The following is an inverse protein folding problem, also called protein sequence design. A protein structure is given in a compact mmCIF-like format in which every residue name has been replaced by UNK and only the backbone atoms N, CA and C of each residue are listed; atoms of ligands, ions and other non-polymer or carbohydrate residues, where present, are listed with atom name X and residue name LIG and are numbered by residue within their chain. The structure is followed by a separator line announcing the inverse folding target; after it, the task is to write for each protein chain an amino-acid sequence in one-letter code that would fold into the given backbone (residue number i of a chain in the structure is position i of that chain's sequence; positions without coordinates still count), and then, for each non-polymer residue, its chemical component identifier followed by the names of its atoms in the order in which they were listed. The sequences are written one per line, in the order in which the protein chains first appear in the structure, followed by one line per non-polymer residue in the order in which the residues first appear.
data_IF_345617114944
#
_entry.id   IF_345617114944
#
_cell.length_a   1.000
_cell.length_b   1.000
_cell.length_c   1.000
_cell.angle_alpha   90.00
_cell.angle_beta   90.00
_cell.angle_gamma   90.00
#
_symmetry.space_group_name_H-M   'P 1'
#
loop_
_entity.id
_entity.type
_entity.pdbx_description
1 polymer ?
#
# COMPACT_ATOMS: atom_id res chain seq x y z
N UNK A 1 -9.37 -23.62 0.49
CA UNK A 1 -9.06 -24.90 0.43
C UNK A 1 -7.82 -25.32 0.25
N UNK A 2 -6.80 -24.75 1.10
CA UNK A 2 -5.77 -24.92 0.84
C UNK A 2 -5.75 -26.52 2.36
N UNK A 3 -6.96 -26.37 2.77
CA UNK A 3 -7.22 -26.74 4.38
C UNK A 3 -6.97 -28.51 4.08
N UNK A 4 -6.45 -29.29 3.78
CA UNK A 4 -7.19 -30.33 3.73
C UNK A 4 -6.42 -31.49 3.75
N UNK A 5 -5.04 -31.31 2.83
CA UNK A 5 -3.88 -32.47 2.32
C UNK A 5 -2.50 -32.43 3.33
N UNK A 6 -2.37 -32.98 4.43
CA UNK A 6 -0.78 -33.40 4.52
C UNK A 6 -1.01 -34.46 3.40
N UNK A 7 0.13 -33.87 2.62
CA UNK A 7 0.92 -34.78 1.13
C UNK A 7 1.38 -35.67 2.04
N UNK A 8 2.08 -36.09 2.82
CA UNK A 8 3.65 -36.69 3.19
C UNK A 8 2.53 -37.51 4.50
N UNK A 9 2.67 -38.66 4.09
CA UNK A 9 1.98 -39.58 5.02
C UNK A 9 2.41 -40.02 6.23
N UNK A 10 3.78 -39.12 6.48
CA UNK A 10 4.91 -39.42 7.75
C UNK A 10 3.95 -38.71 8.97
N UNK A 11 2.92 -37.67 8.49
CA UNK A 11 2.39 -36.73 9.35
C UNK A 11 1.02 -36.58 9.47
N UNK A 12 0.49 -37.89 9.44
CA UNK A 12 -0.66 -38.34 9.50
C UNK A 12 -1.23 -38.33 11.19
N UNK A 13 0.32 -38.56 11.99
CA UNK A 13 -0.07 -38.88 13.42
C UNK A 13 -0.12 -36.89 14.20
N UNK A 14 0.16 -36.12 13.54
CA UNK A 14 1.01 -35.05 13.70
C UNK A 14 -1.18 -34.06 13.61
N UNK A 15 -1.37 -33.51 14.58
CA UNK A 15 -2.17 -32.92 14.75
C UNK A 15 -2.38 -31.51 14.08
N UNK A 16 -2.80 -30.75 13.44
CA UNK A 16 -2.66 -29.33 12.70
C UNK A 16 -2.99 -28.66 13.69
N UNK A 17 -2.18 -27.34 13.59
CA UNK A 17 -2.30 -26.18 15.16
C UNK A 17 -1.33 -26.63 16.61
N UNK A 18 -0.35 -27.74 16.34
CA UNK A 18 0.10 -28.04 17.43
C UNK A 18 1.59 -27.55 17.45
N UNK A 19 1.77 -26.45 16.93
CA UNK A 19 3.10 -25.99 16.48
C UNK A 19 3.11 -24.21 16.47
N UNK A 20 2.39 -23.71 18.23
CA UNK A 20 1.96 -22.30 17.76
C UNK A 20 2.95 -21.64 17.85
N UNK A 21 4.18 -21.60 17.67
CA UNK A 21 5.45 -21.17 17.18
C UNK A 21 6.64 -21.69 16.27
N UNK A 22 6.44 -21.03 15.32
CA UNK A 22 7.66 -21.36 13.98
C UNK A 22 8.96 -22.08 14.34
N UNK A 23 9.74 -21.96 15.52
CA UNK A 23 10.62 -22.84 15.89
C UNK A 23 10.31 -24.27 16.15
N UNK A 24 8.96 -24.19 16.26
CA UNK A 24 8.71 -25.63 16.68
C UNK A 24 8.29 -26.47 15.57
N UNK A 25 8.25 -25.98 14.31
CA UNK A 25 8.33 -26.60 13.27
C UNK A 25 9.29 -27.54 12.91
N UNK A 26 10.30 -27.34 13.96
CA UNK A 26 11.87 -28.24 14.04
C UNK A 26 11.66 -29.53 15.28
N UNK A 27 11.78 -30.87 15.02
CA UNK A 27 11.52 -31.59 15.92
C UNK A 27 12.17 -31.40 17.66
N UNK A 28 12.90 -31.01 17.25
CA UNK A 28 14.34 -30.79 18.28
C UNK A 28 13.98 -29.74 19.37
N UNK A 29 13.67 -28.98 18.60
CA UNK A 29 13.07 -27.49 19.11
C UNK A 29 11.62 -27.63 19.78
N UNK A 30 10.70 -28.45 19.87
CA UNK A 30 8.97 -28.78 19.76
C UNK A 30 8.97 -29.31 21.16
N UNK A 31 8.53 -29.16 21.98
CA UNK A 31 8.30 -29.61 23.44
C UNK A 31 7.99 -31.09 23.33
N UNK A 32 6.94 -30.90 22.50
CA UNK A 32 6.31 -32.71 22.35
C UNK A 32 6.88 -33.35 21.34
N UNK A 33 8.33 -33.04 20.96
CA UNK A 33 8.86 -34.19 20.05
C UNK A 33 8.43 -34.27 18.57
N UNK A 34 7.09 -33.00 18.51
CA UNK A 34 6.66 -33.29 16.77
C UNK A 34 6.82 -32.58 16.01
N UNK A 35 7.00 -32.69 14.94
CA UNK A 35 7.55 -31.38 13.77
C UNK A 35 8.05 -32.10 12.40
N UNK A 36 8.06 -30.93 11.96
CA UNK A 36 8.62 -31.02 10.30
C UNK A 36 9.66 -31.62 9.87
N UNK A 37 11.06 -31.51 11.02
CA UNK A 37 12.45 -31.01 10.31
C UNK A 37 12.69 -32.13 11.49
N UNK A 38 13.98 -32.92 10.88
CA UNK A 38 14.47 -33.27 12.72
C UNK A 38 16.15 -32.80 12.38
N UNK A 39 16.62 -32.51 11.51
CA UNK A 39 17.71 -31.66 11.78
C UNK A 39 17.77 -30.29 13.08
N UNK A 40 18.89 -30.41 13.92
CA UNK A 40 19.24 -29.85 14.89
C UNK A 40 19.52 -28.05 14.60
N UNK A 41 18.48 -27.29 15.06
CA UNK A 41 18.60 -26.17 15.05
C UNK A 41 17.91 -25.66 13.78
N UNK A 42 17.01 -26.44 13.31
CA UNK A 42 15.87 -26.52 12.22
C UNK A 42 14.86 -25.39 12.50
N UNK A 43 14.19 -25.27 13.49
CA UNK A 43 13.14 -24.14 14.05
C UNK A 43 14.11 -22.71 14.01
N UNK A 44 15.02 -22.88 14.29
CA UNK A 44 15.87 -21.17 14.50
C UNK A 44 16.58 -20.91 13.55
N UNK A 45 16.88 -21.89 12.62
CA UNK A 45 17.02 -21.17 10.95
C UNK A 45 15.90 -20.93 10.36
N UNK A 46 15.13 -21.11 10.60
CA UNK A 46 13.84 -21.05 9.90
C UNK A 46 13.37 -19.14 10.85
N UNK A 47 13.20 -19.22 11.83
CA UNK A 47 13.44 -17.96 13.11
C UNK A 47 14.86 -17.01 11.75
N UNK A 48 15.97 -17.42 11.61
CA UNK A 48 16.88 -16.42 10.95
C UNK A 48 16.67 -16.13 9.75
N UNK A 49 16.09 -17.00 8.91
CA UNK A 49 15.13 -16.58 7.53
C UNK A 49 14.34 -15.81 7.48
N UNK A 50 13.15 -15.68 8.79
CA UNK A 50 12.42 -14.92 8.66
C UNK A 50 12.62 -13.34 9.10
N UNK A 51 13.31 -13.52 9.82
CA UNK A 51 14.30 -12.43 10.43
C UNK A 51 14.60 -11.61 9.25
N UNK A 52 15.49 -12.47 8.91
CA UNK A 52 16.63 -11.46 7.74
C UNK A 52 15.18 -11.12 6.61
N UNK A 53 14.07 -11.89 6.27
CA UNK A 53 13.63 -11.45 5.43
C UNK A 53 12.41 -10.24 6.10
N UNK A 54 12.47 -10.07 7.18
CA UNK A 54 11.68 -8.61 8.12
C UNK A 54 12.78 -7.77 7.81
N UNK A 55 13.75 -7.74 8.11
CA UNK A 55 15.11 -7.15 8.13
C UNK A 55 15.38 -6.43 6.66
N UNK A 56 14.68 -7.30 6.24
CA UNK A 56 15.43 -6.85 4.29
C UNK A 56 14.00 -6.44 4.26
N UNK A 57 12.69 -6.64 4.66
CA UNK A 57 11.58 -5.70 4.33
C UNK A 57 11.39 -4.30 5.28
N UNK A 58 12.15 -4.37 6.23
CA UNK A 58 11.76 -2.84 6.68
C UNK A 58 13.37 -1.96 6.27
N UNK A 59 14.27 -2.85 5.45
CA UNK A 59 14.62 -1.83 4.80
C UNK A 59 13.68 -0.41 3.78
N UNK A 60 13.45 0.33 3.97
CA UNK A 60 13.01 1.63 3.21
C UNK A 60 13.70 1.30 2.12
N UNK A 61 12.70 0.66 0.70
CA UNK A 61 13.54 0.72 -0.66
C UNK A 61 13.55 1.76 -0.57
N UNK A 62 14.87 2.61 -1.20
CA UNK A 62 14.75 4.27 -1.44
C UNK A 62 13.51 4.49 -2.43
N UNK A 63 12.38 4.48 -2.28
CA UNK A 63 11.21 4.64 -2.89
C UNK A 63 12.36 6.08 -4.13
N UNK A 64 12.72 5.48 -4.53
CA UNK A 64 13.18 6.32 -6.21
C UNK A 64 11.61 6.94 -6.76
N UNK A 65 11.46 8.23 -5.95
CA UNK A 65 10.23 9.31 -6.77
C UNK A 65 11.02 9.76 -7.88
N UNK A 66 10.38 9.77 -9.00
CA UNK A 66 11.14 10.43 -10.25
C UNK A 66 9.94 12.16 -10.04
N UNK A 67 10.51 13.15 -9.86
CA UNK A 67 10.03 14.70 -10.11
C UNK A 67 9.82 14.77 -11.60
N UNK A 68 8.32 15.24 -11.72
CA UNK A 68 7.59 15.93 -12.65
C UNK A 68 6.95 16.73 -12.60
N UNK A 69 7.36 17.68 -12.00
CA UNK A 69 6.02 18.85 -11.37
C UNK A 69 5.49 19.25 -12.27
N UNK A 70 3.96 19.34 -12.54
CA UNK A 70 3.25 20.28 -13.02
C UNK A 70 3.41 22.01 -12.42
N UNK A 71 2.45 22.73 -13.00
CA UNK A 71 2.31 23.72 -12.60
C UNK A 71 1.11 24.48 -13.54
N UNK A 72 0.30 23.62 -13.76
CA UNK A 72 -0.95 23.82 -14.60
C UNK A 72 -2.64 23.31 -13.64
N UNK A 73 -3.39 23.86 -13.60
CA UNK A 73 -4.28 22.87 -12.98
C UNK A 73 -4.44 22.40 -11.51
N UNK A 74 -3.55 23.59 -10.83
CA UNK A 74 -3.54 22.94 -9.41
C UNK A 74 -3.60 24.98 -8.83
N UNK A 75 -3.94 24.64 -7.32
CA UNK A 75 -3.52 26.42 -6.48
C UNK A 75 -2.57 26.32 -5.90
N UNK A 76 -1.32 26.72 -6.53
CA UNK A 76 -0.33 27.30 -6.28
C UNK A 76 -0.04 27.79 -4.66
N UNK A 77 0.96 27.07 -3.87
CA UNK A 77 0.85 27.52 -2.60
C UNK A 77 -0.36 27.65 -1.66
N UNK A 78 -0.88 26.58 -2.31
CA UNK A 78 -2.66 26.73 -1.03
C UNK A 78 -2.72 25.29 -0.50
N UNK A 79 -2.53 24.66 -0.56
CA UNK A 79 -2.29 23.42 0.45
C UNK A 79 -2.03 23.17 1.26
N UNK A 80 -2.57 23.22 2.68
CA UNK A 80 -2.23 22.61 3.95
C UNK A 80 -2.99 21.51 3.99
N UNK A 81 -2.06 20.28 3.76
CA UNK A 81 -2.30 18.66 4.38
C UNK A 81 -2.19 18.40 5.71
N UNK A 82 -3.42 17.81 5.62
CA UNK A 82 -4.41 17.20 6.37
C UNK A 82 -4.71 16.04 6.56
N UNK A 83 -4.61 15.51 4.91
CA UNK A 83 -4.90 13.67 4.56
C UNK A 83 -4.11 13.60 3.42
N UNK A 84 -3.87 12.22 3.35
CA UNK A 84 -3.50 11.26 2.33
C UNK A 84 -4.95 10.53 1.82
N UNK A 85 -4.85 11.25 0.45
CA UNK A 85 -6.31 10.48 -0.26
C UNK A 85 -5.44 9.55 -1.97
N UNK A 86 -6.57 8.10 -1.84
CA UNK A 86 -6.18 7.53 -2.55
C UNK A 86 -7.23 7.66 -3.54
N UNK A 87 -6.64 7.22 -5.08
CA UNK A 87 -7.55 7.44 -5.79
C UNK A 87 -6.53 5.92 -6.78
N UNK A 88 -7.35 5.43 -8.20
CA UNK A 88 -7.15 5.21 -8.81
C UNK A 88 -7.19 5.52 -10.29
N UNK A 89 -6.72 5.50 -11.48
CA UNK A 89 -6.57 6.34 -12.55
C UNK A 89 -8.48 6.03 -13.00
N UNK A 90 -8.51 4.70 -13.36
CA UNK A 90 -9.43 4.13 -14.04
C UNK A 90 -9.37 4.16 -15.75
N UNK A 91 -8.17 4.24 -15.43
CA UNK A 91 -7.86 4.26 -17.03
C UNK A 91 -6.63 3.07 -17.83
N UNK A 92 -7.84 2.27 -18.28
CA UNK A 92 -7.63 0.66 -18.99
C UNK A 92 -6.48 0.79 -19.82
N UNK A 93 -6.40 1.61 -20.47
CA UNK A 93 -5.75 1.74 -21.89
C UNK A 93 -4.49 1.27 -21.48
N UNK A 94 -3.83 0.55 -22.78
CA UNK A 94 -2.47 0.32 -23.11
C UNK A 94 -1.46 1.67 -22.99
N UNK A 95 -0.58 1.08 -22.01
CA UNK A 95 0.71 2.69 -21.79
C UNK A 95 -0.07 3.64 -20.76
N UNK A 96 -0.97 3.61 -20.35
CA UNK A 96 -1.88 4.49 -19.35
C UNK A 96 -1.03 4.33 -17.72
N UNK A 97 0.70 3.87 -18.17
CA UNK A 97 0.89 4.08 -16.78
C UNK A 97 1.62 5.11 -15.68
N UNK A 98 2.37 5.28 -14.97
CA UNK A 98 2.59 6.37 -14.03
C UNK A 98 3.39 7.73 -15.10
N UNK A 99 4.33 7.15 -15.61
CA UNK A 99 4.87 8.32 -16.36
C UNK A 99 4.28 8.31 -17.78
N UNK A 100 3.43 8.09 -18.19
CA UNK A 100 2.48 9.06 -19.15
C UNK A 100 1.49 10.04 -18.36
N UNK A 101 0.48 9.76 -17.40
CA UNK A 101 -0.32 10.10 -16.72
C UNK A 101 1.08 11.33 -16.04
N UNK A 102 1.74 11.08 -15.54
CA UNK A 102 2.94 12.58 -14.89
C UNK A 102 2.99 13.39 -16.19
N UNK A 103 3.34 12.84 -17.60
CA UNK A 103 3.63 13.75 -18.74
C UNK A 103 2.33 14.21 -19.20
N UNK A 104 1.61 13.71 -19.55
CA UNK A 104 -0.03 14.19 -19.38
C UNK A 104 -0.28 15.69 -18.78
N UNK A 105 0.06 15.13 -17.17
CA UNK A 105 -0.22 16.16 -16.22
C UNK A 105 0.72 17.67 -16.46
N UNK A 106 1.80 17.07 -16.46
CA UNK A 106 3.06 18.12 -16.71
C UNK A 106 2.81 18.97 -18.21
N UNK A 107 2.10 18.58 -19.19
CA UNK A 107 1.89 19.25 -20.38
C UNK A 107 0.12 19.85 -20.35
N UNK A 108 -0.87 19.60 -19.07
CA UNK A 108 -1.54 19.91 -18.68
C UNK A 108 -2.69 19.69 -19.52
N UNK A 109 -2.40 18.30 -20.05
CA UNK A 109 -3.38 18.04 -21.13
C UNK A 109 -4.24 17.16 -20.25
N UNK A 110 -4.32 17.14 -18.85
CA UNK A 110 -5.17 16.77 -17.83
C UNK A 110 -6.25 17.57 -17.13
N UNK A 111 -7.69 17.68 -17.19
CA UNK A 111 -8.50 17.85 -16.45
C UNK A 111 -8.18 18.54 -14.87
N UNK A 112 -7.93 17.23 -14.65
CA UNK A 112 -7.90 16.94 -13.09
C UNK A 112 -6.11 16.98 -12.55
N UNK A 113 -5.79 17.10 -11.20
CA UNK A 113 -4.39 16.73 -11.49
C UNK A 113 -4.26 16.40 -9.87
N UNK A 114 -3.25 15.84 -9.95
CA UNK A 114 -3.04 14.99 -7.96
C UNK A 114 -1.42 15.02 -7.86
N UNK A 115 -0.69 14.43 -6.70
CA UNK A 115 0.46 14.75 -6.20
C UNK A 115 1.65 13.44 -6.78
N UNK A 116 0.73 12.45 -7.01
CA UNK A 116 1.50 11.45 -7.40
C UNK A 116 0.88 10.39 -8.55
N UNK A 117 1.46 10.11 -9.19
CA UNK A 117 1.21 8.70 -10.15
C UNK A 117 2.16 7.62 -9.36
N UNK A 118 1.48 6.34 -9.40
CA UNK A 118 2.01 4.91 -8.96
C UNK A 118 1.51 3.75 -9.85
N UNK A 119 2.72 3.06 -10.58
CA UNK A 119 2.92 2.15 -10.68
C UNK A 119 3.50 0.99 -10.35
N UNK A 120 3.13 -0.62 -10.82
CA UNK A 120 4.22 -1.78 -10.46
C UNK A 120 5.30 -1.58 -10.56
N UNK A 121 6.23 -0.29 -11.23
CA UNK A 121 7.22 0.11 -11.23
C UNK A 121 8.10 1.23 -10.91
N UNK A 122 7.21 2.12 -10.78
CA UNK A 122 7.68 3.87 -10.95
C UNK A 122 6.76 4.70 -9.81
N UNK A 123 7.24 5.57 -9.05
CA UNK A 123 6.53 6.68 -8.37
C UNK A 123 6.46 7.50 -9.12
N UNK A 124 5.48 8.64 -9.13
CA UNK A 124 5.97 9.79 -10.08
C UNK A 124 4.99 11.17 -8.92
N UNK A 125 6.13 11.93 -9.29
CA UNK A 125 5.58 13.47 -8.02
C UNK A 125 5.55 14.41 -8.79
N UNK A 126 4.06 14.57 -8.78
CA UNK A 126 3.58 15.72 -10.23
C UNK A 126 3.38 17.20 -9.52
N UNK A 127 3.11 17.18 -8.52
CA UNK A 127 2.84 18.38 -7.60
C UNK A 127 4.00 18.32 -6.06
N UNK A 128 3.84 19.61 -6.12
CA UNK A 128 4.92 20.14 -4.38
C UNK A 128 3.58 19.90 -3.31
N UNK A 129 3.90 19.47 -2.30
CA UNK A 129 3.12 19.07 -0.96
C UNK A 129 2.10 20.24 -1.06
N UNK A 130 2.96 21.66 -1.16
CA UNK A 130 2.04 23.28 -0.84
C UNK A 130 1.07 23.40 -1.64
N UNK A 131 1.25 23.13 -3.04
CA UNK A 131 0.58 23.28 -3.73
C UNK A 131 -1.44 22.44 -3.71
N UNK A 132 -2.10 22.56 -4.21
CA UNK A 132 -3.23 22.06 -4.03
C UNK A 132 -4.05 21.19 -5.28
N UNK A 133 -4.11 19.99 -5.26
CA UNK A 133 -4.50 19.52 -6.26
C UNK A 133 -5.89 19.99 -6.77
N UNK A 134 -6.74 19.69 -8.14
CA UNK A 134 -8.12 19.35 -8.51
C UNK A 134 -8.14 17.73 -8.48
N UNK A 135 -8.26 17.23 -7.10
CA UNK A 135 -8.44 16.16 -7.35
C UNK A 135 -9.93 15.30 -6.67
N UNK A 136 -10.30 16.14 -5.65
CA UNK A 136 -11.60 15.80 -4.80
C UNK A 136 -12.31 16.60 -4.92
N UNK A 137 -12.30 17.78 -5.68
CA UNK A 137 -13.20 19.05 -5.70
C UNK A 137 -15.07 18.78 -6.00
N UNK A 138 -15.42 17.67 -6.36
CA UNK A 138 -16.26 17.27 -6.54
C UNK A 138 -17.18 16.90 -5.24
N UNK A 139 -16.29 16.93 -3.98
CA UNK A 139 -17.21 16.47 -2.92
C UNK A 139 -17.32 18.14 -2.64
N UNK A 140 -17.24 19.18 -2.77
CA UNK A 140 -17.41 20.89 -2.55
C UNK A 140 -16.86 20.88 -1.10
N UNK A 141 -16.57 19.57 -0.37
CA UNK A 141 -15.72 19.92 0.56
C UNK A 141 -17.28 19.74 2.31
N UNK A 142 -17.62 18.54 1.27
CA UNK A 142 -18.92 18.19 2.67
C UNK A 142 -18.30 17.48 3.28
N UNK A 143 -17.71 16.67 3.21
CA UNK A 143 -16.49 15.83 4.21
C UNK A 143 -15.53 16.50 5.01
N UNK A 144 -15.03 17.40 4.83
CA UNK A 144 -14.05 17.87 5.22
C UNK A 144 -12.99 17.98 4.33
N UNK A 145 -13.11 16.95 3.29
CA UNK A 145 -11.40 17.09 2.50
C UNK A 145 -11.66 17.66 0.87
N UNK A 146 -10.64 18.32 0.63
CA UNK A 146 -10.70 19.30 -0.29
C UNK A 146 -9.38 19.29 -0.93
N UNK A 147 -9.58 19.98 -2.45
CA UNK A 147 -8.51 20.00 -2.90
C UNK A 147 -7.11 20.85 -2.49
N UNK A 148 -7.22 21.87 -1.15
CA UNK A 148 -6.60 22.57 -0.77
C UNK A 148 -5.85 21.96 1.08
N UNK A 149 -6.50 21.02 1.18
CA UNK A 149 -5.72 19.85 2.12
C UNK A 149 -5.71 18.74 2.40
N UNK A 150 -5.27 18.03 1.07
CA UNK A 150 -4.95 17.20 1.13
C UNK A 150 -4.15 16.62 -0.14
N UNK A 151 -3.27 15.34 0.18
CA UNK A 151 -1.92 14.94 -0.79
C UNK A 151 -2.49 13.64 -1.75
N UNK A 152 -2.36 13.23 -2.53
CA UNK A 152 -3.81 12.93 -3.81
C UNK A 152 -2.75 11.84 -4.17
N UNK A 153 -2.70 10.18 -4.00
CA UNK A 153 -2.11 9.52 -5.01
C UNK A 153 -3.31 8.70 -5.91
N UNK A 154 -2.34 8.63 -6.86
CA UNK A 154 -3.31 8.02 -8.20
C UNK A 154 -2.94 6.46 -8.40
N UNK A 155 -3.37 5.23 -8.08
CA UNK A 155 -2.71 3.84 -8.34
C UNK A 155 -3.02 3.52 -9.64
N UNK A 156 -1.93 3.19 -11.06
CA UNK A 156 -2.64 3.15 -12.36
C UNK A 156 -3.26 1.69 -12.35
N UNK A 157 -4.12 1.91 -13.19
CA UNK A 157 -4.86 0.36 -13.34
C UNK A 157 -4.47 -0.28 -14.92
N UNK A 158 -3.48 0.03 -15.74
CA UNK A 158 -3.18 -0.04 -16.96
C UNK A 158 -2.77 -1.22 -16.90
N UNK A 159 -3.28 -2.36 -17.86
CA UNK A 159 -3.18 -4.01 -17.96
C UNK A 159 -1.79 -3.90 -18.02
N UNK A 160 -0.80 -3.42 -18.35
CA UNK A 160 0.77 -3.60 -18.50
C UNK A 160 1.25 -3.92 -16.91
N UNK A 161 0.86 -2.59 -16.21
CA UNK A 161 1.23 -2.63 -14.65
C UNK A 161 0.54 -4.18 -13.59
N UNK A 162 1.68 -4.53 -12.74
CA UNK A 162 1.14 -5.55 -11.94
C UNK A 162 0.48 -4.60 -11.10
N UNK A 163 -1.00 -4.52 -11.07
CA UNK A 163 -1.62 -4.05 -10.00
C UNK A 163 -1.54 -4.25 -8.26
N UNK A 164 -1.22 -5.09 -7.87
CA UNK A 164 -1.11 -5.32 -6.72
C UNK A 164 0.14 -4.80 -5.82
N UNK A 165 1.55 -5.07 -6.88
CA UNK A 165 2.46 -4.11 -6.89
C UNK A 165 1.91 -2.53 -6.84
N UNK A 166 1.82 -2.52 -7.31
CA UNK A 166 1.06 -0.78 -7.59
C UNK A 166 0.49 -0.59 -6.79
N UNK A 167 -0.20 -1.20 -5.89
CA UNK A 167 -1.33 -0.81 -4.68
C UNK A 167 -0.47 -0.80 -2.90
N UNK A 168 0.70 -2.06 -3.45
CA UNK A 168 1.69 -2.23 -2.34
C UNK A 168 2.60 -0.64 -2.35
N UNK A 169 3.46 -0.53 -3.77
CA UNK A 169 4.12 0.56 -3.59
C UNK A 169 2.97 2.06 -3.21
N UNK A 170 2.07 2.30 -3.31
CA UNK A 170 1.18 3.09 -2.82
C UNK A 170 1.16 3.29 -1.41
N UNK A 171 0.67 1.78 -0.79
CA UNK A 171 1.11 1.53 0.41
C UNK A 171 2.19 1.94 1.33
N UNK A 172 3.56 2.18 0.79
CA UNK A 172 4.44 2.01 1.34
C UNK A 172 4.47 4.04 1.22
N UNK A 173 4.41 4.66 0.31
CA UNK A 173 4.16 5.99 -0.11
C UNK A 173 3.65 6.77 0.75
N UNK A 174 2.25 6.15 0.85
CA UNK A 174 0.61 6.68 2.12
C UNK A 174 1.59 6.59 3.49
N UNK A 175 2.80 5.42 3.97
CA UNK A 175 3.28 5.41 5.11
C UNK A 175 4.36 6.38 5.26
N UNK A 176 5.39 6.59 4.56
CA UNK A 176 6.27 7.20 4.38
C UNK A 176 5.90 8.72 3.94
N UNK A 177 4.48 9.33 3.60
CA UNK A 177 4.00 10.43 3.60
C UNK A 177 3.36 10.83 5.44
N UNK A 178 2.37 9.93 5.83
CA UNK A 178 2.06 9.71 6.80
C UNK A 178 3.10 9.68 8.49
N UNK A 179 4.42 9.12 8.13
CA UNK A 179 4.92 9.62 8.62
C UNK A 179 6.04 10.83 8.86
N UNK A 180 6.37 11.18 7.68
CA UNK A 180 6.41 12.71 7.48
C UNK A 180 5.83 13.88 8.36
N UNK A 181 4.51 13.87 7.92
CA UNK A 181 3.27 15.03 8.41
C UNK A 181 3.42 14.47 10.56
N UNK A 182 4.06 13.20 10.82
CA UNK A 182 3.18 12.87 12.13
C UNK A 182 1.72 12.24 12.16
N UNK A 183 1.19 11.84 11.10
CA UNK A 183 0.16 10.81 11.36
C UNK A 183 -0.13 9.84 11.64
N UNK A 184 -1.52 9.09 12.11
CA UNK A 184 -1.77 7.86 11.92
C UNK A 184 -2.67 7.67 11.09
N UNK A 185 -2.96 6.59 10.73
CA UNK A 185 -3.97 5.97 9.36
C UNK A 185 -5.54 6.42 9.68
N UNK A 186 -5.63 7.20 10.59
CA UNK A 186 -7.16 8.14 10.30
C UNK A 186 -6.93 9.35 9.63
N UNK A 187 -5.79 9.40 9.06
CA UNK A 187 -5.59 10.50 8.07
C UNK A 187 -5.54 10.00 6.75
N UNK A 188 -5.03 8.50 6.57
CA UNK A 188 -5.40 8.05 4.99
C UNK A 188 -6.99 7.69 4.95
N UNK A 189 -7.37 8.12 3.41
CA UNK A 189 -8.31 8.65 3.54
C UNK A 189 -8.84 7.71 1.51
N UNK A 190 -10.15 7.80 1.59
CA UNK A 190 -10.37 7.52 -0.40
C UNK A 190 -10.93 8.50 -0.49
N UNK A 191 -11.06 8.72 -1.98
CA UNK A 191 -11.33 9.62 -3.24
C UNK A 191 -12.91 9.45 -2.26
N UNK A 192 -13.87 8.57 -2.47
CA UNK A 192 -15.12 8.22 -1.71
C UNK A 192 -15.42 9.00 -0.30
N UNK A 193 -14.45 8.68 0.47
CA UNK A 193 -14.44 9.72 1.99
C UNK A 193 -14.91 11.02 1.61
N UNK A 194 -13.79 11.81 0.55
CA UNK A 194 -14.27 13.07 0.27
C UNK A 194 -15.32 13.36 -0.15
N UNK A 195 -16.47 12.74 -1.38
CA UNK A 195 -16.74 13.33 -2.20
C UNK A 195 -18.49 11.81 -2.59
N UNK A 196 -18.25 10.67 -1.77
CA UNK A 196 -18.75 9.32 -2.38
C UNK A 196 -18.77 8.98 -3.75
N UNK A 197 -17.57 9.40 -4.25
CA UNK A 197 -17.81 8.86 -6.11
C UNK A 197 -16.73 7.54 -5.33
N UNK A 198 -17.27 6.39 -6.26
CA UNK A 198 -17.11 4.96 -6.19
C UNK A 198 -14.81 5.53 -6.95
N UNK A 199 -14.27 5.44 -5.77
CA UNK A 199 -12.81 5.97 -6.17
C UNK A 199 -12.01 5.98 -5.02
N UNK A 200 -11.03 5.17 -4.94
CA UNK A 200 -10.96 3.88 -6.16
C UNK A 200 -11.46 2.76 -5.84
N UNK A 201 -11.61 2.97 -7.70
CA UNK A 201 -12.64 1.59 -7.88
C UNK A 201 -12.11 0.40 -7.48
N UNK A 202 -11.38 -0.47 -7.87
CA UNK A 202 -10.92 -1.65 -7.49
C UNK A 202 -10.74 -1.89 -6.19
N UNK A 203 -10.02 -0.90 -5.39
CA UNK A 203 -9.70 -1.54 -3.64
C UNK A 203 -11.05 -1.51 -3.38
N UNK A 204 -12.06 -1.10 -3.42
CA UNK A 204 -13.27 -0.60 -3.20
C UNK A 204 -14.42 -2.01 -3.71
N UNK A 205 -14.21 -2.91 -4.98
CA UNK A 205 -14.75 -4.25 -5.56
C UNK A 205 -14.14 -4.99 -5.03
N UNK A 206 -13.12 -4.96 -4.89
CA UNK A 206 -12.06 -6.14 -4.05
C UNK A 206 -12.28 -5.88 -2.89
N UNK A 207 -12.83 -5.13 -2.18
CA UNK A 207 -12.78 -4.96 -0.12
C UNK A 207 -11.61 -4.79 0.13
N UNK A 208 -10.00 -4.45 -0.48
CA UNK A 208 -8.61 -4.19 -0.30
C UNK A 208 -8.81 -3.04 0.84
N UNK A 209 -9.56 -2.41 0.99
CA UNK A 209 -9.06 -0.99 1.90
C UNK A 209 -9.22 -1.28 3.29
N UNK A 210 -9.65 -2.19 3.77
CA UNK A 210 -9.39 -2.62 5.41
C UNK A 210 -7.46 -3.12 4.99
N UNK A 211 -7.19 -4.18 4.53
CA UNK A 211 -5.77 -4.61 4.20
C UNK A 211 -4.65 -3.45 3.69
N UNK A 212 -5.35 -2.48 2.68
CA UNK A 212 -4.36 -0.88 2.51
C UNK A 212 -4.22 -0.39 3.69
N UNK A 213 -4.86 -0.29 4.89
CA UNK A 213 -4.97 0.24 5.58
C UNK A 213 -3.80 -0.31 6.80
N UNK A 214 -4.18 -1.60 7.12
CA UNK A 214 -3.67 -2.73 7.77
C UNK A 214 -1.75 -2.74 7.29
N UNK A 215 -1.20 -2.62 5.96
CA UNK A 215 -0.22 -2.89 5.59
C UNK A 215 0.51 -1.14 5.25
N UNK A 216 -0.53 -0.24 5.14
CA UNK A 216 -0.06 0.95 5.62
C UNK A 216 0.63 1.09 7.09
N UNK A 217 -0.02 0.99 7.73
CA UNK A 217 0.25 1.02 9.89
C UNK A 217 1.48 0.21 9.33
N UNK A 218 1.35 -1.04 8.91
CA UNK A 218 2.44 -1.74 9.11
C UNK A 218 4.27 -1.32 8.83
N UNK A 219 3.80 -0.99 6.78
CA UNK A 219 4.87 0.22 6.66
C UNK A 219 5.30 1.05 7.53
N UNK A 220 4.86 1.92 8.76
CA UNK A 220 4.80 2.97 9.35
C UNK A 220 5.43 2.39 10.92
N UNK A 221 5.92 0.84 10.94
CA UNK A 221 5.86 0.40 12.04
C UNK A 221 5.22 0.69 13.25
N UNK A 222 3.73 0.69 12.92
CA UNK A 222 3.07 0.98 13.84
C UNK A 222 2.02 -0.66 14.03
N UNK A 223 1.94 -1.19 15.48
CA UNK A 223 0.87 -2.31 15.65
C UNK A 223 -0.13 -1.84 14.92
N UNK A 224 -1.11 -2.81 14.12
CA UNK A 224 -2.29 -2.66 13.60
C UNK A 224 -3.25 -2.80 14.42
N UNK A 225 -4.30 -1.57 14.72
CA UNK A 225 -5.29 -1.34 15.48
C UNK A 225 -6.15 -3.02 15.06
N UNK A 226 -6.40 -3.26 16.43
CA UNK A 226 -7.18 -4.27 16.47
C UNK A 226 -8.74 -3.91 16.19
N UNK A 227 -9.64 -4.72 14.97
CA UNK A 227 -10.60 -4.77 14.98
C UNK A 227 -11.43 -4.38 16.18
N UNK A 228 -12.56 -3.61 15.81
CA UNK A 228 -13.20 -3.05 17.30
C UNK A 228 -14.68 -3.92 16.53
#
# INVERSE_FOLDING_TARGET
ALEQRCIDPRFTYVKRGCAPYVEWLGIQENPSGAGWAAGKGYGNKILDILSNILETGEREEDMNIIKMLAKKNCYPGQNKPAYVVIHETDNWSRGADAKAHATAMKNGNLAGTVHYYVDSGSIYQTLDHKDGAWAVGDGGGRYGITNRNSINIEICVNPESDYYKAVDKAEQLAASLLKQYGWGTDRLKRHYDASRKHCPRRIQDEGLWPEFKRKTAAYMGTAPEKPT
#
